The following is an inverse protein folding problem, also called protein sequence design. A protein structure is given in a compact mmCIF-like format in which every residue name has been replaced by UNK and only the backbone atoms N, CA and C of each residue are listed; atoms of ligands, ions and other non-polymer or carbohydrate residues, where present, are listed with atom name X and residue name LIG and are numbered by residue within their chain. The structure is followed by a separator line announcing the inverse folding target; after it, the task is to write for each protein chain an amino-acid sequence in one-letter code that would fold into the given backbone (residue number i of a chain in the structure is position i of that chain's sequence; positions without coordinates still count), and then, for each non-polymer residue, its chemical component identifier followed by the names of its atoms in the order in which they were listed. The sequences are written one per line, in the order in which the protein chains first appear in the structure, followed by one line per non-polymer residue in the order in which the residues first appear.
data_IF_371024189366
#
_entry.id   IF_371024189366
#
_cell.length_a   1.000
_cell.length_b   1.000
_cell.length_c   1.000
_cell.angle_alpha   90.00
_cell.angle_beta   90.00
_cell.angle_gamma   90.00
#
_symmetry.space_group_name_H-M   'P 1'
#
loop_
_entity.id
_entity.type
_entity.pdbx_description
1 polymer ?
#
# COMPACT_ATOMS: atom_id res chain seq x y z
N UNK A 1 -10.88 45.82 22.39
CA UNK A 1 -11.25 46.01 20.40
C UNK A 1 -10.72 44.74 19.81
N UNK A 2 -11.69 44.45 19.04
CA UNK A 2 -12.10 43.07 19.01
C UNK A 2 -11.37 42.39 17.46
N UNK A 3 -10.22 41.91 17.50
CA UNK A 3 -9.33 41.15 16.78
C UNK A 3 -10.17 39.89 16.39
N UNK A 4 -10.97 40.28 15.51
CA UNK A 4 -11.30 39.03 14.69
C UNK A 4 -10.62 38.08 13.88
N UNK A 5 -10.51 37.13 14.41
CA UNK A 5 -10.05 35.57 13.75
C UNK A 5 -11.17 35.07 12.92
N UNK A 6 -10.74 35.38 11.63
CA UNK A 6 -11.23 35.00 10.51
C UNK A 6 -10.80 33.47 9.89
N UNK A 7 -12.23 33.29 10.35
CA UNK A 7 -12.35 31.74 9.81
C UNK A 7 -12.26 31.76 8.62
N UNK A 8 -10.79 31.07 8.25
CA UNK A 8 -10.85 30.85 6.51
C UNK A 8 -11.50 29.57 6.16
N UNK A 9 -11.70 29.43 5.21
CA UNK A 9 -12.57 28.76 4.17
C UNK A 9 -12.85 27.27 4.82
N UNK A 10 -14.01 26.79 5.03
CA UNK A 10 -14.10 25.60 5.48
C UNK A 10 -13.87 24.56 4.33
N UNK A 11 -12.85 24.22 3.94
CA UNK A 11 -12.68 23.15 2.86
C UNK A 11 -13.38 21.54 2.99
N UNK A 12 -14.96 22.17 2.49
CA UNK A 12 -15.44 20.93 2.42
C UNK A 12 -14.39 20.19 2.02
N UNK A 13 -13.91 18.91 2.62
CA UNK A 13 -13.47 17.78 2.25
C UNK A 13 -14.36 17.53 1.25
N UNK A 14 -13.82 17.83 -0.07
CA UNK A 14 -15.09 16.81 -1.23
C UNK A 14 -14.65 15.49 -0.97
N UNK A 15 -15.37 14.64 -0.64
CA UNK A 15 -14.80 12.91 0.03
C UNK A 15 -14.74 12.31 -1.18
N UNK A 16 -13.22 11.77 -1.49
CA UNK A 16 -13.05 11.25 -2.09
C UNK A 16 -13.69 10.27 -2.95
N UNK A 17 -14.46 10.12 -3.83
CA UNK A 17 -14.96 8.90 -4.64
C UNK A 17 -14.09 8.47 -5.92
N UNK A 18 -14.16 7.51 -5.99
CA UNK A 18 -13.82 5.97 -7.07
C UNK A 18 -14.53 5.51 -8.14
N UNK A 19 -13.59 5.50 -8.95
CA UNK A 19 -15.04 4.45 -10.25
C UNK A 19 -14.02 2.88 -9.72
N UNK A 20 -14.91 2.12 -10.21
CA UNK A 20 -14.19 0.56 -9.87
C UNK A 20 -13.10 0.52 -10.39
N UNK A 21 -12.79 1.04 -11.40
CA UNK A 21 -11.20 1.03 -12.37
C UNK A 21 -10.16 1.38 -11.20
N UNK A 22 -10.26 2.75 -10.87
CA UNK A 22 -9.33 3.30 -10.25
C UNK A 22 -9.46 2.59 -8.72
N UNK A 23 -10.80 1.97 -8.05
CA UNK A 23 -10.72 1.15 -6.52
C UNK A 23 -9.93 -0.40 -7.07
N UNK A 24 -9.90 -1.25 -8.24
CA UNK A 24 -9.04 -2.10 -8.15
C UNK A 24 -7.51 -1.83 -8.08
N UNK A 25 -7.27 -1.01 -9.23
CA UNK A 25 -6.03 -0.35 -9.02
C UNK A 25 -4.95 0.05 -7.70
N UNK A 26 -6.06 0.73 -7.07
CA UNK A 26 -5.56 0.97 -5.40
C UNK A 26 -5.53 0.04 -5.05
N UNK A 27 -6.79 -0.83 -5.02
CA UNK A 27 -6.60 -2.21 -4.05
C UNK A 27 -5.26 -3.52 -4.77
N UNK A 28 -4.82 -3.18 -5.95
CA UNK A 28 -4.17 -3.80 -6.41
C UNK A 28 -5.12 -5.38 -7.28
N UNK A 29 -6.22 -5.22 -7.77
CA UNK A 29 -7.24 -6.23 -7.63
C UNK A 29 -7.95 -5.74 -9.36
N UNK A 30 -8.12 -6.66 -9.82
CA UNK A 30 -9.58 -6.88 -10.99
C UNK A 30 -10.39 -6.07 -10.90
N UNK A 31 -11.02 -5.29 -11.77
CA UNK A 31 -12.26 -4.68 -11.68
C UNK A 31 -13.78 -5.79 -11.23
N UNK A 32 -13.73 -6.77 -11.97
CA UNK A 32 -14.10 -7.82 -12.11
C UNK A 32 -14.27 -8.22 -10.50
N UNK A 33 -13.39 -8.31 -9.78
CA UNK A 33 -13.24 -8.42 -8.20
C UNK A 33 -13.76 -7.60 -7.63
N UNK A 34 -13.63 -6.27 -7.56
CA UNK A 34 -14.32 -5.39 -6.90
C UNK A 34 -15.74 -4.97 -7.35
N UNK A 35 -16.49 -5.28 -8.54
CA UNK A 35 -18.06 -6.02 -9.03
C UNK A 35 -18.44 -7.04 -8.22
N UNK A 36 -17.71 -7.80 -8.04
CA UNK A 36 -18.45 -9.07 -7.24
C UNK A 36 -18.54 -8.64 -5.31
N UNK A 37 -17.58 -7.74 -5.06
CA UNK A 37 -17.29 -7.05 -4.21
C UNK A 37 -18.81 -6.21 -3.66
N UNK A 38 -18.60 -5.10 -4.53
CA UNK A 38 -20.07 -4.34 -4.70
C UNK A 38 -21.53 -5.02 -4.39
N UNK A 39 -21.36 -6.08 -5.57
CA UNK A 39 -22.58 -6.80 -5.68
C UNK A 39 -23.28 -7.74 -4.45
N UNK A 40 -22.19 -8.16 -3.64
CA UNK A 40 -22.09 -9.02 -2.54
C UNK A 40 -22.64 -8.00 -1.21
N UNK A 41 -22.40 -6.93 -1.41
CA UNK A 41 -22.54 -5.81 -0.28
C UNK A 41 -21.43 -5.49 0.23
N UNK A 42 -20.32 -6.21 0.28
CA UNK A 42 -19.01 -5.49 0.60
C UNK A 42 -18.53 -4.20 0.80
N UNK A 43 -18.87 -3.50 -0.16
CA UNK A 43 -18.50 -1.98 -0.28
C UNK A 43 -20.02 -1.60 -0.84
N UNK A 44 -20.11 -0.38 -0.44
CA UNK A 44 -21.04 0.42 -0.92
C UNK A 44 -21.01 1.35 -2.33
N UNK A 45 -22.06 1.19 -3.31
CA UNK A 45 -21.09 1.62 -4.37
C UNK A 45 -22.73 3.01 -4.90
N UNK A 46 -22.37 3.96 -5.19
CA UNK A 46 -23.31 5.21 -6.04
C UNK A 46 -23.43 5.33 -7.24
N UNK A 47 -24.74 5.28 -7.68
CA UNK A 47 -25.10 4.95 -9.17
C UNK A 47 -24.71 6.46 -9.90
N UNK A 48 -23.79 7.18 -10.56
CA UNK A 48 -24.38 8.80 -11.06
C UNK A 48 -24.90 8.44 -12.29
N UNK A 49 -25.45 9.69 -12.92
CA UNK A 49 -25.54 9.96 -14.41
C UNK A 49 -25.11 9.31 -15.34
N UNK A 50 -25.41 8.05 -16.47
CA UNK A 50 -24.82 7.62 -17.31
C UNK A 50 -24.36 6.41 -16.32
N UNK A 51 -24.68 5.87 -15.41
CA UNK A 51 -24.55 4.33 -14.95
C UNK A 51 -24.03 3.97 -14.29
N UNK A 52 -22.25 4.69 -13.98
CA UNK A 52 -21.25 4.65 -14.00
C UNK A 52 -21.47 4.46 -11.91
N UNK A 53 -20.61 3.18 -12.01
CA UNK A 53 -20.70 3.09 -9.76
C UNK A 53 -19.33 3.96 -9.57
N UNK A 54 -19.94 4.35 -8.35
CA UNK A 54 -18.27 5.22 -7.79
C UNK A 54 -18.23 4.41 -6.00
N UNK A 55 -17.30 4.10 -5.36
CA UNK A 55 -17.04 3.61 -4.39
C UNK A 55 -16.55 5.52 -3.51
N UNK A 56 -17.52 5.52 -2.53
CA UNK A 56 -16.86 6.44 -0.89
C UNK A 56 -15.50 6.25 -1.03
N UNK A 57 -14.46 6.93 -0.28
CA UNK A 57 -13.53 7.11 -0.59
C UNK A 57 -12.83 6.69 1.27
N UNK A 58 -13.75 6.64 2.02
CA UNK A 58 -13.94 5.92 3.21
C UNK A 58 -14.27 4.31 3.48
N UNK A 59 -15.25 4.47 2.72
CA UNK A 59 -15.11 2.60 2.18
C UNK A 59 -14.76 1.69 1.66
N UNK A 60 -14.08 2.26 0.29
CA UNK A 60 -12.64 1.64 0.28
C UNK A 60 -11.93 1.70 1.01
N UNK A 61 -11.12 2.43 1.91
CA UNK A 61 -9.93 2.56 2.80
C UNK A 61 -10.56 1.52 3.72
N UNK A 62 -12.03 1.27 3.93
CA UNK A 62 -12.30 0.10 5.32
C UNK A 62 -12.05 -1.08 4.63
N UNK A 63 -12.53 -1.58 2.93
CA UNK A 63 -12.28 -2.47 2.19
C UNK A 63 -11.11 -2.60 2.59
N UNK A 64 -9.75 -2.00 1.70
CA UNK A 64 -8.48 -2.36 1.72
C UNK A 64 -7.84 -2.93 3.14
N UNK A 65 -8.46 -2.12 4.30
CA UNK A 65 -8.08 -2.78 5.85
C UNK A 65 -8.52 -3.97 6.15
N UNK A 66 -9.75 -4.54 5.19
CA UNK A 66 -9.94 -5.46 5.68
C UNK A 66 -9.63 -6.66 4.95
N UNK A 67 -9.24 -6.34 3.38
CA UNK A 67 -8.68 -7.58 2.63
C UNK A 67 -7.28 -7.22 3.46
N UNK A 68 -6.27 -6.14 3.49
CA UNK A 68 -5.19 -6.54 4.70
C UNK A 68 -4.77 -7.58 5.65
N UNK A 69 -6.04 -7.59 6.74
CA UNK A 69 -5.92 -8.20 7.60
C UNK A 69 -6.34 -9.34 7.43
N UNK A 70 -6.60 -9.94 6.52
CA UNK A 70 -7.14 -11.55 6.23
C UNK A 70 -5.89 -11.94 5.10
N UNK A 71 -4.43 -11.27 5.15
CA UNK A 71 -3.68 -11.30 4.24
C UNK A 71 -2.14 -11.48 4.90
N UNK A 72 -2.20 -10.90 6.47
CA UNK A 72 -1.04 -10.44 7.11
C UNK A 72 -1.31 -11.11 8.43
N UNK A 73 -0.66 -12.18 8.87
CA UNK A 73 -0.57 -12.68 10.18
C UNK A 73 0.08 -11.53 10.88
N UNK A 74 0.18 -11.47 12.60
CA UNK A 74 0.60 -10.24 13.25
C UNK A 74 2.04 -9.91 12.59
N UNK A 75 2.45 -8.72 13.04
CA UNK A 75 3.74 -8.38 13.05
C UNK A 75 4.45 -9.35 14.54
N UNK A 76 5.32 -9.85 14.38
CA UNK A 76 6.21 -10.78 15.46
C UNK A 76 6.35 -9.61 16.78
N UNK A 77 6.24 -9.86 17.77
CA UNK A 77 6.96 -9.16 18.88
C UNK A 77 7.97 -8.89 18.96
N UNK A 78 8.54 -7.57 19.27
CA UNK A 78 9.88 -7.70 19.71
C UNK A 78 10.22 -6.26 18.20
N UNK A 79 9.72 -6.41 17.26
CA UNK A 79 10.58 -5.42 16.70
C UNK A 79 10.01 -4.15 16.34
N UNK A 80 10.68 -2.91 16.32
CA UNK A 80 9.80 -1.63 15.84
C UNK A 80 9.63 -1.47 14.38
N UNK A 81 10.02 -1.85 13.32
CA UNK A 81 9.83 -2.01 12.13
C UNK A 81 8.30 -2.17 12.23
N UNK A 82 7.64 -1.39 11.56
CA UNK A 82 5.92 -1.71 11.08
C UNK A 82 5.35 -2.05 9.95
N UNK A 83 6.52 -1.63 8.64
CA UNK A 83 6.30 -1.84 7.53
C UNK A 83 7.12 -3.18 7.00
N UNK A 84 6.25 -4.31 6.35
CA UNK A 84 6.68 -5.65 6.03
C UNK A 84 6.02 -6.15 5.10
N UNK A 85 6.73 -6.57 3.66
CA UNK A 85 6.32 -6.64 2.88
C UNK A 85 6.70 -8.13 2.19
N UNK A 86 5.37 -9.04 2.34
CA UNK A 86 6.96 -10.42 1.65
C UNK A 86 6.64 -10.33 0.79
N UNK A 87 7.82 -10.72 -0.33
CA UNK A 87 7.46 -11.23 -1.42
C UNK A 87 9.03 -12.37 -1.75
N UNK A 88 9.39 -12.44 -3.21
CA UNK A 88 10.53 -12.96 -3.41
C UNK A 88 11.80 -12.50 -4.12
N UNK A 89 12.73 -12.93 -3.31
CA UNK A 89 14.46 -12.21 -4.13
C UNK A 89 14.09 -12.33 -5.50
N UNK A 90 14.30 -11.11 -6.39
CA UNK A 90 14.48 -11.42 -7.55
C UNK A 90 15.78 -11.21 -8.22
N UNK A 91 16.39 -10.69 -7.50
CA UNK A 91 18.22 -10.46 -7.83
C UNK A 91 19.29 -10.29 -6.73
N UNK A 92 20.53 -10.07 -6.40
CA UNK A 92 21.23 -10.46 -5.69
C UNK A 92 22.53 -9.88 -6.22
N UNK A 93 23.01 -8.90 -5.95
CA UNK A 93 24.33 -8.20 -7.19
C UNK A 93 25.04 -8.05 -5.51
N UNK A 94 26.36 -8.41 -5.51
CA UNK A 94 27.37 -8.55 -4.21
C UNK A 94 28.62 -7.49 -4.66
N UNK A 95 29.42 -7.04 -4.18
CA UNK A 95 30.77 -6.55 -4.12
C UNK A 95 31.40 -6.76 -2.76
N UNK A 96 32.88 -6.22 -3.04
CA UNK A 96 33.50 -6.43 -1.74
C UNK A 96 32.75 -6.19 -0.44
N UNK A 97 32.13 -5.35 -0.25
CA UNK A 97 31.72 -4.79 1.06
C UNK A 97 30.61 -4.94 1.43
N UNK A 98 29.12 -4.58 0.12
CA UNK A 98 27.94 -4.12 0.11
C UNK A 98 27.13 -4.98 -0.43
N UNK A 99 25.70 -5.33 -0.68
CA UNK A 99 24.82 -6.23 -0.83
C UNK A 99 23.92 -5.40 -1.52
N UNK A 100 23.44 -5.54 -2.79
CA UNK A 100 22.21 -4.90 -3.62
C UNK A 100 21.12 -6.18 -3.30
N UNK A 101 19.90 -5.92 -3.04
CA UNK A 101 19.01 -7.29 -3.03
C UNK A 101 17.78 -6.55 -3.88
N UNK A 102 17.15 -6.98 -4.48
CA UNK A 102 15.98 -6.45 -5.19
C UNK A 102 15.07 -8.07 -4.73
N UNK A 103 13.91 -7.36 -4.25
CA UNK A 103 12.33 -7.97 -3.73
C UNK A 103 11.57 -7.85 -4.72
N UNK A 104 10.88 -8.43 -4.96
CA UNK A 104 9.38 -8.71 -5.35
C UNK A 104 8.19 -8.75 -4.38
N UNK A 105 7.27 -7.92 -3.98
CA UNK A 105 6.30 -8.22 -3.37
C UNK A 105 4.88 -7.67 -3.91
N UNK A 106 4.12 -8.70 -4.52
CA UNK A 106 3.09 -8.27 -4.86
C UNK A 106 3.18 -7.54 -6.59
N UNK A 107 2.79 -5.95 -6.58
CA UNK A 107 3.15 -5.39 -7.62
C UNK A 107 3.92 -4.42 -7.32
N UNK A 108 4.77 -4.49 -6.33
CA UNK A 108 6.05 -3.49 -5.74
C UNK A 108 7.76 -4.16 -5.87
N UNK A 109 8.22 -3.13 -6.21
CA UNK A 109 9.74 -3.99 -6.23
C UNK A 109 10.66 -3.11 -5.08
N UNK A 110 11.28 -3.83 -4.57
CA UNK A 110 11.98 -3.21 -3.42
C UNK A 110 13.66 -3.40 -3.81
N UNK A 111 14.42 -2.50 -3.08
CA UNK A 111 15.63 -2.57 -3.31
C UNK A 111 16.08 -2.28 -1.93
N UNK A 112 17.24 -3.22 -1.92
CA UNK A 112 17.48 -2.86 -0.48
C UNK A 112 19.26 -3.39 -0.59
N UNK A 113 19.86 -2.16 -0.05
CA UNK A 113 21.45 -2.34 0.02
C UNK A 113 21.78 -2.73 2.02
N UNK A 114 22.26 -3.46 1.77
CA UNK A 114 22.86 -4.41 2.84
C UNK A 114 24.44 -4.61 3.06
N UNK A 115 24.76 -5.17 4.14
CA UNK A 115 26.14 -5.38 4.24
C UNK A 115 26.12 -6.82 3.27
N UNK A 116 27.72 -7.13 2.58
CA UNK A 116 28.02 -8.10 2.00
C UNK A 116 27.57 -8.81 2.89
N UNK A 117 28.57 -9.11 3.91
CA UNK A 117 28.07 -10.44 5.48
C UNK A 117 27.29 -10.22 5.66
N UNK A 118 26.06 -9.64 5.91
CA UNK A 118 24.72 -9.83 6.09
C UNK A 118 23.97 -11.09 4.86
N UNK A 119 23.87 -10.53 3.65
CA UNK A 119 23.59 -11.58 2.61
C UNK A 119 24.10 -13.08 2.53
N UNK A 120 25.69 -12.64 3.07
CA UNK A 120 26.21 -14.05 3.00
C UNK A 120 25.74 -14.85 3.87
N UNK A 121 25.43 -14.52 5.53
CA UNK A 121 24.65 -14.78 6.45
C UNK A 121 23.60 -15.83 5.99
N UNK A 122 22.92 -14.70 5.75
CA UNK A 122 21.26 -14.74 5.41
C UNK A 122 21.14 -15.96 4.00
N UNK A 123 21.89 -15.94 3.38
CA UNK A 123 22.31 -16.83 2.04
C UNK A 123 21.43 -16.42 0.94
N UNK A 124 21.10 -15.19 0.96
CA UNK A 124 20.21 -14.68 -0.16
C UNK A 124 20.73 -15.34 -1.42
N UNK A 125 19.33 -15.61 -2.11
CA UNK A 125 19.71 -16.20 -3.43
C UNK A 125 18.59 -15.85 -4.25
N UNK A 126 18.13 -15.12 -5.53
CA UNK A 126 16.90 -15.46 -6.15
C UNK A 126 16.15 -16.71 -6.00
N UNK A 127 14.54 -15.97 -6.29
CA UNK A 127 13.57 -17.34 -5.49
C UNK A 127 13.87 -17.86 -4.16
N UNK A 128 14.56 -16.80 -3.09
CA UNK A 128 13.88 -17.36 -2.15
C UNK A 128 12.98 -16.32 -1.52
N UNK A 129 12.10 -16.57 -0.57
CA UNK A 129 11.20 -15.42 0.01
C UNK A 129 11.65 -14.63 1.15
N UNK A 130 11.32 -13.52 1.25
CA UNK A 130 11.87 -12.47 2.05
C UNK A 130 11.01 -11.36 2.20
N UNK A 131 11.26 -11.14 3.59
CA UNK A 131 10.36 -10.17 3.97
C UNK A 131 11.31 -8.60 3.45
N UNK A 132 10.92 -7.57 2.95
CA UNK A 132 11.07 -6.17 2.42
C UNK A 132 10.52 -5.72 4.03
N UNK A 133 11.49 -4.83 4.66
CA UNK A 133 11.24 -4.04 5.91
C UNK A 133 11.52 -2.92 6.40
N UNK A 134 10.36 -1.70 6.19
CA UNK A 134 11.00 -0.46 6.19
C UNK A 134 10.33 0.08 8.11
N UNK A 135 11.44 1.04 8.05
CA UNK A 135 11.11 1.44 9.68
C UNK A 135 10.01 2.38 8.97
N UNK A 136 8.88 2.90 9.88
CA UNK A 136 8.13 3.81 9.65
C UNK A 136 8.08 5.02 10.09
N UNK A 137 9.78 5.40 10.64
CA UNK A 137 10.50 6.97 10.42
C UNK A 137 11.03 6.84 9.09
N UNK A 138 11.39 6.18 8.14
CA UNK A 138 12.13 6.09 6.83
C UNK A 138 10.68 6.36 5.64
N UNK A 139 9.87 6.39 5.78
CA UNK A 139 8.14 6.15 4.93
C UNK A 139 8.19 7.41 4.87
N UNK A 140 8.56 7.89 3.69
CA UNK A 140 7.71 9.29 3.28
C UNK A 140 5.96 9.21 2.69
N UNK A 141 5.36 10.80 2.67
CA UNK A 141 3.89 10.43 2.37
C UNK A 141 4.04 11.35 1.50
N UNK A 142 3.65 11.68 0.02
CA UNK A 142 3.45 12.44 -1.08
C UNK A 142 1.95 12.44 -1.60
N UNK A 143 1.40 13.39 -2.05
CA UNK A 143 0.01 13.52 -2.37
C UNK A 143 0.88 12.91 -3.78
N UNK A 144 0.02 12.33 -5.05
CA UNK A 144 0.33 12.50 -6.42
C UNK A 144 -0.34 13.79 -7.03
N UNK A 145 0.30 14.02 -7.60
CA UNK A 145 -0.36 15.60 -8.61
C UNK A 145 -1.57 15.49 -9.21
N UNK A 146 -1.83 14.08 -9.69
CA UNK A 146 -3.34 13.94 -10.33
C UNK A 146 -3.60 12.26 -10.14
N UNK A 147 -4.74 12.19 -9.69
CA UNK A 147 -5.36 10.81 -9.70
C UNK A 147 -6.30 10.45 -11.14
#
# INVERSE_FOLDING_TARGET
MSSFVGFGPCYLVEMAEYRIGQAAELLGVSSDTVRRWADAGRVKTTVRTGGRRYIDGADLARLATEIAGEQHPDNPRGQSARNRFLGIVTGVTKDGVAAQVEIQAGPHRFVALITREAADELKLEPGMVADAVVKATNVGVELPFEL
#
